data_IF_402350885887
#
_entry.id   IF_402350885887
#
_cell.length_a   1.000
_cell.length_b   1.000
_cell.length_c   1.000
_cell.angle_alpha   90.00
_cell.angle_beta   90.00
_cell.angle_gamma   90.00
#
_symmetry.space_group_name_H-M   'P 1'
#
loop_
_entity.id
_entity.type
_entity.pdbx_description
1 polymer ?
#
# COMPACT_ATOMS: atom_id res chain seq x y z
N UNK A 1 -15.76 -6.83 -12.39
CA UNK A 1 -15.45 -6.58 -13.81
C UNK A 1 -13.74 -6.75 -14.04
N UNK A 2 -13.80 -7.17 -15.16
CA UNK A 2 -12.67 -7.97 -15.09
C UNK A 2 -12.20 -7.45 -16.66
N UNK A 3 -10.64 -7.39 -17.10
CA UNK A 3 -10.29 -6.89 -18.73
C UNK A 3 -10.90 -7.79 -19.31
N UNK A 4 -11.13 -8.00 -20.58
CA UNK A 4 -11.34 -8.65 -21.59
C UNK A 4 -10.15 -9.78 -22.05
N UNK A 5 -8.96 -9.35 -21.37
CA UNK A 5 -7.89 -10.17 -21.83
C UNK A 5 -7.69 -10.64 -21.03
N UNK A 6 -8.10 -10.55 -19.53
CA UNK A 6 -8.34 -12.01 -18.68
C UNK A 6 -6.90 -11.72 -18.29
N UNK A 7 -6.25 -10.19 -17.84
CA UNK A 7 -4.59 -10.09 -17.35
C UNK A 7 -4.56 -8.94 -16.54
N UNK A 8 -3.85 -9.09 -15.16
CA UNK A 8 -4.06 -8.02 -14.11
C UNK A 8 -2.81 -7.23 -14.98
N UNK A 9 -2.25 -7.40 -15.87
CA UNK A 9 -1.52 -6.71 -16.39
C UNK A 9 -2.03 -5.79 -17.43
N UNK A 10 -2.79 -5.97 -18.01
CA UNK A 10 -3.86 -4.76 -19.08
C UNK A 10 -4.31 -3.79 -18.12
N UNK A 11 -4.35 -3.78 -16.86
CA UNK A 11 -5.03 -2.98 -16.10
C UNK A 11 -3.87 -1.66 -15.54
N UNK A 12 -2.66 -2.59 -15.49
CA UNK A 12 -1.29 -2.45 -14.88
C UNK A 12 -0.56 -0.96 -15.71
N UNK A 13 -0.95 -1.53 -17.16
CA UNK A 13 -0.08 -0.78 -18.07
C UNK A 13 -0.97 0.49 -18.23
N UNK A 14 -2.61 -0.04 -18.65
CA UNK A 14 -3.39 1.21 -18.52
C UNK A 14 -3.06 2.41 -17.70
N UNK A 15 -2.92 2.08 -16.15
CA UNK A 15 -2.71 3.12 -15.36
C UNK A 15 -0.96 4.02 -15.61
N UNK A 16 -0.35 3.15 -15.55
CA UNK A 16 0.96 3.58 -15.85
C UNK A 16 1.02 4.39 -17.19
N UNK A 17 0.67 4.22 -18.17
CA UNK A 17 0.41 4.89 -19.48
C UNK A 17 -0.33 6.42 -19.49
N UNK A 18 -1.33 6.01 -18.69
CA UNK A 18 -2.18 7.02 -18.45
C UNK A 18 -1.68 8.14 -17.18
N UNK A 19 -0.92 7.83 -16.63
CA UNK A 19 0.56 8.99 -15.49
C UNK A 19 1.17 8.67 -16.15
N UNK A 20 1.89 8.41 -16.91
CA UNK A 20 3.21 8.96 -17.58
C UNK A 20 2.52 10.07 -19.30
N UNK A 21 1.03 9.94 -19.75
CA UNK A 21 0.87 11.09 -20.64
C UNK A 21 0.03 12.32 -20.08
N UNK A 22 -0.10 12.75 -18.54
CA UNK A 22 -0.47 13.36 -17.66
C UNK A 22 0.79 14.12 -16.98
N UNK A 23 1.79 13.43 -17.50
CA UNK A 23 3.31 14.04 -17.06
C UNK A 23 3.36 13.42 -15.35
N UNK A 24 3.22 12.93 -14.65
CA UNK A 24 3.55 12.33 -13.77
C UNK A 24 5.22 11.64 -13.85
N UNK A 25 5.70 12.25 -12.34
CA UNK A 25 6.66 11.43 -12.46
C UNK A 25 6.70 10.53 -11.57
N UNK A 26 7.16 9.07 -12.02
CA UNK A 26 7.70 8.02 -11.12
C UNK A 26 8.38 6.99 -11.00
N UNK A 27 8.90 7.54 -9.76
CA UNK A 27 10.07 6.89 -9.24
C UNK A 27 9.69 5.41 -8.81
N UNK A 28 10.45 4.34 -9.10
CA UNK A 28 10.40 3.15 -8.59
C UNK A 28 12.09 2.64 -7.46
N UNK A 29 11.77 1.89 -6.71
CA UNK A 29 12.94 1.70 -5.42
C UNK A 29 13.58 3.38 -4.57
N UNK A 30 12.31 4.03 -4.57
CA UNK A 30 12.27 5.25 -3.90
C UNK A 30 11.77 5.11 -2.88
N UNK A 31 12.06 4.02 -1.54
CA UNK A 31 11.71 4.19 -0.48
C UNK A 31 11.34 5.21 0.31
N UNK A 32 10.01 5.60 1.18
CA UNK A 32 10.22 6.67 1.91
C UNK A 32 10.54 6.72 3.30
N UNK A 33 11.30 7.08 4.14
CA UNK A 33 11.35 6.55 5.31
C UNK A 33 11.05 7.28 6.43
N UNK A 34 10.89 8.89 6.32
CA UNK A 34 10.19 9.59 7.02
C UNK A 34 9.84 10.96 6.21
N UNK A 35 8.40 11.46 6.86
CA UNK A 35 7.85 13.01 6.59
C UNK A 35 7.50 13.67 7.37
N UNK A 36 8.26 14.79 7.08
CA UNK A 36 8.24 15.49 8.52
C UNK A 36 7.59 17.32 7.87
N UNK A 37 6.15 18.06 8.34
CA UNK A 37 5.82 18.91 8.34
C UNK A 37 6.36 19.88 8.67
N UNK A 38 7.16 21.07 7.88
CA UNK A 38 7.51 22.27 7.91
C UNK A 38 6.81 23.78 7.97
N UNK A 39 5.52 23.44 8.10
CA UNK A 39 4.59 24.95 8.30
C UNK A 39 4.38 25.64 7.08
N UNK A 40 5.48 25.22 6.14
CA UNK A 40 5.36 25.43 4.52
C UNK A 40 4.86 24.36 3.48
N UNK A 41 5.57 23.25 3.89
CA UNK A 41 5.24 22.01 3.23
C UNK A 41 5.64 20.80 4.24
N UNK A 42 5.55 20.16 3.14
CA UNK A 42 6.43 18.27 3.52
C UNK A 42 7.83 18.31 3.24
N UNK A 43 8.80 17.89 4.09
CA UNK A 43 10.41 17.36 3.74
C UNK A 43 10.06 15.96 3.52
N UNK A 44 10.07 14.94 2.63
CA UNK A 44 9.95 13.37 2.16
C UNK A 44 11.32 13.07 2.19
N UNK A 45 12.34 12.37 3.37
CA UNK A 45 13.05 11.86 3.17
C UNK A 45 13.28 10.37 2.55
N UNK A 46 13.94 10.05 1.42
CA UNK A 46 13.82 9.17 0.71
C UNK A 46 15.65 8.40 0.67
N UNK A 47 15.79 7.04 0.59
CA UNK A 47 16.90 6.73 0.54
C UNK A 47 18.47 7.30 1.45
N UNK A 48 19.09 8.53 0.32
CA UNK A 48 19.59 8.86 0.60
C UNK A 48 19.52 10.49 0.39
N UNK A 49 18.58 11.32 0.09
CA UNK A 49 18.03 12.37 -0.45
C UNK A 49 16.78 12.58 0.62
N UNK A 50 16.61 14.21 1.00
CA UNK A 50 15.24 14.65 1.11
C UNK A 50 15.04 15.82 0.19
N UNK A 51 13.44 15.73 -0.37
CA UNK A 51 12.21 16.28 -1.16
C UNK A 51 11.75 16.81 -0.30
N UNK A 52 11.12 18.02 -1.33
CA UNK A 52 10.05 18.88 -0.66
C UNK A 52 9.03 18.98 -1.32
N UNK A 53 7.51 18.88 -0.98
CA UNK A 53 6.21 18.64 -1.68
C UNK A 53 5.29 19.87 -0.75
N UNK A 54 4.09 20.22 -1.20
CA UNK A 54 2.83 21.57 -0.37
C UNK A 54 2.64 19.95 -0.10
N UNK A 55 2.14 19.08 -0.60
CA UNK A 55 1.01 18.23 -0.50
C UNK A 55 1.42 16.92 -0.79
N UNK A 56 1.12 15.84 0.45
CA UNK A 56 1.50 14.40 0.39
C UNK A 56 -0.15 13.74 0.66
N UNK A 57 0.29 12.35 -0.46
CA UNK A 57 -1.26 11.56 0.10
C UNK A 57 -0.51 9.80 0.13
N UNK A 58 -0.65 9.37 1.27
CA UNK A 58 -0.83 8.25 1.86
C UNK A 58 -1.29 6.92 0.77
N UNK A 59 -0.49 6.32 -0.15
CA UNK A 59 -1.22 4.93 -0.65
C UNK A 59 -0.40 3.92 -0.69
N UNK A 60 -0.34 3.93 0.40
CA UNK A 60 1.08 2.79 0.97
C UNK A 60 0.38 1.47 1.15
N UNK A 61 -0.61 1.02 1.02
CA UNK A 61 -1.76 -0.04 1.59
C UNK A 61 -1.37 -0.40 2.90
N UNK A 62 -1.66 -1.40 3.27
CA UNK A 62 -1.61 -2.09 4.42
C UNK A 62 -0.23 -2.18 5.20
N UNK A 63 0.93 -1.85 4.58
CA UNK A 63 2.38 -1.43 4.89
C UNK A 63 2.44 -0.86 6.11
N UNK A 64 3.15 -1.72 7.30
CA UNK A 64 3.57 -1.28 8.68
C UNK A 64 4.51 0.08 8.44
N UNK A 65 5.10 0.47 7.40
CA UNK A 65 5.90 1.59 7.03
C UNK A 65 4.89 2.29 6.90
N UNK A 66 3.78 2.91 6.45
CA UNK A 66 2.91 3.77 5.64
C UNK A 66 2.42 4.14 7.55
N UNK A 67 1.57 3.12 8.23
CA UNK A 67 1.07 3.45 9.57
C UNK A 67 1.96 4.28 9.79
N UNK A 68 3.60 3.44 10.75
CA UNK A 68 4.65 4.60 11.21
C UNK A 68 4.21 6.23 10.87
N UNK A 69 4.53 6.05 9.31
CA UNK A 69 4.69 7.66 8.47
C UNK A 69 3.28 8.29 9.06
N UNK A 70 2.23 7.71 8.75
CA UNK A 70 0.57 8.61 9.59
C UNK A 70 1.16 8.72 10.93
N UNK A 71 1.37 7.69 11.86
CA UNK A 71 1.55 8.33 12.90
C UNK A 71 2.70 9.32 13.31
N UNK A 72 3.43 9.42 12.54
CA UNK A 72 4.21 10.75 12.78
C UNK A 72 4.11 11.99 12.39
N UNK A 73 3.11 12.12 11.43
CA UNK A 73 2.19 12.88 11.16
C UNK A 73 1.02 12.93 12.14
N UNK A 74 0.78 12.75 12.93
CA UNK A 74 -0.32 12.33 14.34
C UNK A 74 -1.29 12.45 13.90
N UNK A 75 -1.30 11.05 13.05
CA UNK A 75 -2.46 10.25 13.37
C UNK A 75 -2.30 9.19 14.01
N UNK A 76 -3.81 8.57 14.48
CA UNK A 76 -3.84 7.67 15.24
C UNK A 76 -4.27 6.55 14.21
N UNK A 77 -3.69 5.11 14.49
CA UNK A 77 -3.90 4.09 14.37
C UNK A 77 -4.46 3.02 14.83
N UNK A 78 -5.78 2.40 14.17
CA UNK A 78 -6.40 1.33 14.69
C UNK A 78 -5.72 0.00 14.56
N UNK A 79 -5.50 -0.56 15.75
CA UNK A 79 -4.75 -2.11 15.15
C UNK A 79 -5.55 -2.98 14.07
N UNK A 80 -4.78 -3.29 13.16
CA UNK A 80 -5.11 -4.03 11.82
C UNK A 80 -5.83 -5.21 12.14
N UNK A 81 -6.72 -5.79 11.78
CA UNK A 81 -6.93 -7.02 12.60
C UNK A 81 -6.95 -7.94 10.81
N UNK A 82 -6.46 -9.24 11.02
CA UNK A 82 -6.90 -10.03 9.81
C UNK A 82 -8.49 -10.26 9.06
N UNK A 83 -9.20 -9.72 8.17
CA UNK A 83 -10.18 -9.97 7.28
C UNK A 83 -10.28 -11.23 6.37
N UNK A 84 -9.14 -11.15 5.35
CA UNK A 84 -9.37 -11.90 4.70
C UNK A 84 -8.55 -13.11 4.95
N UNK A 85 -8.35 -14.12 5.51
CA UNK A 85 -7.40 -15.25 5.79
C UNK A 85 -7.63 -17.00 5.17
N UNK A 86 -6.60 -17.62 4.81
CA UNK A 86 -6.77 -18.77 5.17
C UNK A 86 -7.03 -19.72 6.49
N UNK A 87 -8.02 -20.15 6.47
CA UNK A 87 -7.84 -20.87 7.74
C UNK A 87 -7.13 -22.32 8.15
N UNK A 88 -6.34 -22.23 8.98
CA UNK A 88 -5.48 -23.34 9.08
C UNK A 88 -5.23 -24.34 10.25
N UNK A 89 -6.52 -25.00 9.64
CA UNK A 89 -6.87 -26.43 10.56
C UNK A 89 -6.20 -27.52 10.44
N UNK A 90 -6.07 -28.50 11.65
CA UNK A 90 -6.05 -29.87 11.49
C UNK A 90 -6.20 -31.08 10.44
N UNK A 91 -5.15 -31.73 10.00
CA UNK A 91 -5.76 -32.66 9.12
C UNK A 91 -6.87 -33.19 8.36
N UNK A 92 -7.73 -33.13 9.93
CA UNK A 92 -8.74 -33.91 10.58
C UNK A 92 -10.13 -33.04 9.66
N UNK A 93 -10.14 -32.20 9.38
CA UNK A 93 -10.84 -31.27 8.68
C UNK A 93 -10.84 -31.33 7.03
N UNK A 94 -11.89 -33.10 6.84
CA UNK A 94 -11.95 -33.03 5.24
C UNK A 94 -12.68 -32.49 4.41
N UNK A 95 -12.76 -32.03 3.57
CA UNK A 95 -13.85 -31.30 2.49
C UNK A 95 -15.25 -31.80 2.85
N UNK A 96 -15.85 -30.81 3.05
CA UNK A 96 -17.58 -31.29 3.63
C UNK A 96 -17.97 -31.17 4.55
N UNK A 97 -16.52 -30.86 5.78
CA UNK A 97 -16.82 -30.87 7.45
C UNK A 97 -17.64 -31.86 8.26
N UNK A 98 -17.43 -32.94 8.55
CA UNK A 98 -17.93 -33.63 9.76
C UNK A 98 -16.84 -33.96 10.65
N UNK A 99 -16.64 -33.72 11.89
CA UNK A 99 -15.60 -34.07 12.91
C UNK A 99 -16.79 -35.39 13.29
N UNK A 100 -15.87 -36.55 12.72
CA UNK A 100 -16.35 -37.71 13.65
C UNK A 100 -15.53 -38.10 14.86
N UNK A 101 -16.30 -38.19 15.78
CA UNK A 101 -15.39 -38.53 17.29
C UNK A 101 -14.54 -40.08 17.06
#
# INVERSE_FOLDING_TARGET
>A
MFPTTDKSQTIIDTLLHSAEQAGVDIRKKSKVFDITKDGIGFTVSLNDSAEQFDSIILATGSSKAGHILAENLGHTIVDPVPSLFTLNTKPQVQEGGLLHE
#
